data_IF_930520560088
#
_entry.id   IF_930520560088
#
_cell.length_a   1.000
_cell.length_b   1.000
_cell.length_c   1.000
_cell.angle_alpha   90.00
_cell.angle_beta   90.00
_cell.angle_gamma   90.00
#
_symmetry.space_group_name_H-M   'P 1'
#
loop_
_entity.id
_entity.type
_entity.pdbx_description
1 polymer ?
#
# COMPACT_ATOMS: atom_id res chain seq x y z
N UNK A 1 17.06 38.86 -21.43
CA UNK A 1 17.26 37.13 -21.42
C UNK A 1 17.90 36.86 -20.25
N UNK A 2 18.43 37.23 -19.43
CA UNK A 2 19.18 36.96 -18.05
C UNK A 2 18.08 36.66 -16.68
N UNK A 3 16.73 37.67 -16.97
CA UNK A 3 15.81 37.61 -15.72
C UNK A 3 14.95 36.46 -15.82
N UNK A 4 14.70 35.74 -16.91
CA UNK A 4 13.71 34.77 -16.74
C UNK A 4 14.60 33.79 -16.02
N UNK A 5 15.80 33.15 -16.40
CA UNK A 5 16.92 32.65 -15.76
C UNK A 5 16.59 32.36 -13.98
N UNK A 6 17.15 33.72 -13.17
CA UNK A 6 16.86 33.79 -12.16
C UNK A 6 15.38 33.68 -11.61
N UNK A 7 14.14 33.87 -12.67
CA UNK A 7 12.97 33.73 -11.44
C UNK A 7 12.23 32.42 -11.96
N UNK A 8 13.13 31.59 -12.83
CA UNK A 8 12.99 29.64 -13.42
C UNK A 8 14.01 29.33 -11.72
N UNK A 9 15.09 29.77 -12.02
CA UNK A 9 15.47 28.90 -10.52
C UNK A 9 15.10 29.31 -9.12
N UNK A 10 14.50 30.38 -9.04
CA UNK A 10 14.05 30.90 -7.66
C UNK A 10 12.56 30.31 -7.91
N UNK A 11 12.01 29.90 -8.69
CA UNK A 11 10.73 29.45 -8.98
C UNK A 11 10.82 28.01 -8.57
N UNK A 12 11.70 27.52 -9.08
CA UNK A 12 11.91 26.06 -8.90
C UNK A 12 12.53 25.91 -7.13
N UNK A 13 13.42 27.05 -6.48
CA UNK A 13 13.72 26.52 -5.56
C UNK A 13 12.48 27.12 -4.79
N UNK A 14 11.43 27.72 -4.92
CA UNK A 14 10.44 27.87 -4.46
C UNK A 14 9.62 26.21 -4.28
N UNK A 15 9.63 26.00 -5.62
CA UNK A 15 8.42 25.06 -5.42
C UNK A 15 8.80 23.55 -5.12
N UNK A 16 10.63 23.68 -5.16
CA UNK A 16 10.63 22.17 -4.11
C UNK A 16 10.70 22.76 -2.67
N UNK A 17 11.11 24.05 -2.48
CA UNK A 17 10.82 23.98 -0.58
C UNK A 17 9.48 24.05 -0.60
N UNK A 18 8.27 24.31 -1.54
CA UNK A 18 7.05 24.14 -1.14
C UNK A 18 6.66 22.62 -1.47
N UNK A 19 7.02 22.18 -2.21
CA UNK A 19 7.03 20.27 -1.91
C UNK A 19 7.25 19.49 -0.83
N UNK A 20 8.51 20.51 -0.27
CA UNK A 20 9.15 20.14 0.79
C UNK A 20 8.22 20.09 2.42
N UNK A 21 7.37 21.37 2.66
CA UNK A 21 6.64 21.99 3.34
C UNK A 21 5.21 21.00 3.16
N UNK A 22 4.64 21.33 1.81
CA UNK A 22 4.08 20.73 1.22
C UNK A 22 3.24 19.06 1.93
N UNK A 23 4.26 18.14 1.69
CA UNK A 23 4.03 16.90 1.92
C UNK A 23 3.92 16.59 3.64
N UNK A 24 4.40 16.97 4.22
CA UNK A 24 3.77 17.19 5.73
C UNK A 24 2.34 17.65 6.17
N UNK A 25 2.40 19.22 5.61
CA UNK A 25 1.18 19.69 5.69
C UNK A 25 0.20 18.73 4.75
N UNK A 26 0.41 17.69 3.71
CA UNK A 26 -0.71 17.19 2.79
C UNK A 26 -1.39 16.50 3.78
N UNK A 27 -0.47 15.32 4.46
CA UNK A 27 -0.68 14.18 5.84
C UNK A 27 -1.82 14.81 6.51
N UNK A 28 -1.43 15.95 6.85
CA UNK A 28 -2.39 16.15 8.02
C UNK A 28 -3.50 17.08 7.08
N UNK A 29 -3.84 17.88 5.91
CA UNK A 29 -4.85 17.85 5.25
C UNK A 29 -5.78 16.93 4.89
N UNK A 30 -4.94 15.61 4.20
CA UNK A 30 -5.41 14.76 3.95
C UNK A 30 -6.43 14.04 5.35
N UNK A 31 -5.63 13.89 6.28
CA UNK A 31 -6.55 13.27 7.99
C UNK A 31 -7.70 13.78 8.23
N UNK A 32 -7.44 15.42 8.57
CA UNK A 32 -8.63 15.80 9.06
C UNK A 32 -9.42 16.60 7.89
N UNK A 33 -8.99 16.72 6.92
CA UNK A 33 -9.64 17.06 5.98
C UNK A 33 -10.93 15.39 5.29
N UNK A 34 -10.04 14.52 5.03
CA UNK A 34 -11.14 13.46 5.26
C UNK A 34 -12.06 13.54 6.38
N UNK A 35 -11.60 13.26 7.53
CA UNK A 35 -12.71 13.53 8.84
C UNK A 35 -14.04 14.25 8.33
N UNK A 36 -13.69 15.69 7.90
CA UNK A 36 -14.47 16.74 7.69
C UNK A 36 -15.31 16.62 6.58
N UNK A 37 -14.87 16.02 5.73
CA UNK A 37 -15.51 15.82 4.28
C UNK A 37 -16.75 14.22 4.58
N UNK A 38 -15.95 12.94 5.45
CA UNK A 38 -16.69 12.61 6.07
C UNK A 38 -18.12 12.60 6.66
N UNK A 39 -17.86 13.48 8.01
CA UNK A 39 -18.45 14.67 8.92
C UNK A 39 -19.78 14.72 8.33
N UNK A 40 -19.37 16.00 7.33
CA UNK A 40 -20.06 17.16 6.58
C UNK A 40 -21.52 16.08 5.67
N UNK A 41 -20.61 15.21 4.98
CA UNK A 41 -21.08 14.32 4.05
C UNK A 41 -22.23 13.62 4.60
N UNK A 42 -21.86 12.89 5.89
CA UNK A 42 -23.13 12.19 6.89
C UNK A 42 -24.16 13.19 7.11
N UNK A 43 -23.52 14.48 7.79
CA UNK A 43 -24.76 15.37 8.20
C UNK A 43 -25.78 15.59 6.53
N UNK A 44 -25.08 16.35 5.93
CA UNK A 44 -25.55 16.32 4.55
C UNK A 44 -26.68 14.98 4.10
N UNK A 45 -26.35 13.65 4.16
CA UNK A 45 -27.15 12.62 3.60
C UNK A 45 -28.56 12.77 4.60
N UNK A 46 -28.02 12.58 6.25
CA UNK A 46 -29.28 12.85 7.14
C UNK A 46 -30.43 13.92 6.53
N UNK A 47 -29.69 15.23 6.43
CA UNK A 47 -30.28 16.46 6.14
C UNK A 47 -31.63 15.89 4.44
N UNK A 48 -30.69 15.16 3.98
CA UNK A 48 -31.25 15.39 2.79
C UNK A 48 -32.39 14.18 2.49
N UNK A 49 -32.11 13.12 3.26
CA UNK A 49 -32.74 11.38 4.20
C UNK A 49 -34.16 12.60 4.57
N UNK A 50 -34.16 13.03 5.88
CA UNK A 50 -34.95 14.05 6.66
C UNK A 50 -36.00 14.53 5.85
N UNK A 51 -35.55 15.60 4.47
CA UNK A 51 -36.05 16.52 3.86
C UNK A 51 -37.12 15.49 2.78
N UNK A 52 -36.37 14.45 2.59
CA UNK A 52 -36.98 13.26 1.39
C UNK A 52 -38.61 12.49 2.14
N UNK A 53 -38.00 12.17 3.54
CA UNK A 53 -38.86 11.81 4.31
C UNK A 53 -40.32 12.56 4.50
N UNK A 54 -40.11 13.69 5.42
CA UNK A 54 -40.92 14.59 5.33
C UNK A 54 -41.79 15.46 3.99
N UNK A 55 -41.34 15.12 2.76
CA UNK A 55 -41.66 15.14 1.62
C UNK A 55 -43.00 13.90 1.10
N UNK A 56 -42.45 13.10 1.61
CA UNK A 56 -43.59 11.60 1.55
C UNK A 56 -44.17 11.10 2.38
N UNK A 57 -43.97 11.61 3.75
CA UNK A 57 -45.05 11.76 5.24
C UNK A 57 -46.38 12.70 4.96
N UNK A 58 -45.93 13.47 3.68
CA UNK A 58 -46.95 14.65 3.69
C UNK A 58 -47.91 14.25 2.51
N UNK A 59 -47.62 13.78 1.42
CA UNK A 59 -48.46 12.69 0.48
C UNK A 59 -49.42 11.84 0.73
N UNK A 60 -50.60 11.13 0.30
CA UNK A 60 -51.21 10.52 0.56
C UNK A 60 -50.57 8.96 0.03
N UNK A 61 -50.83 7.64 0.64
CA UNK A 61 -50.03 6.39 0.25
C UNK A 61 -50.14 6.15 -0.86
N UNK A 62 -51.92 6.12 -2.01
CA UNK A 62 -51.80 6.53 -3.01
C UNK A 62 -51.41 6.99 -4.26
N UNK A 63 -50.70 8.15 -3.64
CA UNK A 63 -50.47 9.24 -4.77
C UNK A 63 -48.90 9.42 -4.80
N UNK A 64 -48.17 8.46 -4.00
CA UNK A 64 -46.86 8.39 -3.68
C UNK A 64 -45.99 7.84 -4.85
N UNK A 65 -45.47 8.42 -5.81
CA UNK A 65 -44.85 7.66 -6.99
C UNK A 65 -43.77 6.65 -6.18
N UNK A 66 -43.76 5.43 -6.26
CA UNK A 66 -42.57 4.55 -6.28
C UNK A 66 -41.14 4.77 -6.50
N UNK A 67 -40.96 6.04 -7.37
CA UNK A 67 -39.21 6.48 -7.48
C UNK A 67 -39.25 7.02 -6.57
N UNK A 68 -39.87 8.06 -5.53
CA UNK A 68 -39.68 9.16 -4.35
C UNK A 68 -39.73 7.95 -3.30
N UNK A 69 -40.68 7.23 -3.16
CA UNK A 69 -40.38 5.86 -1.92
C UNK A 69 -38.95 5.01 -2.04
N UNK A 70 -38.50 4.48 -3.28
CA UNK A 70 -36.78 4.38 -3.40
C UNK A 70 -35.76 5.43 -3.09
N UNK A 71 -36.11 6.64 -3.73
CA UNK A 71 -34.99 7.46 -3.58
C UNK A 71 -34.83 7.74 -2.16
N UNK A 72 -36.26 7.86 -1.03
CA UNK A 72 -35.80 7.94 0.27
C UNK A 72 -35.23 7.07 0.82
N UNK A 73 -35.69 5.51 0.42
CA UNK A 73 -35.23 4.76 1.34
C UNK A 73 -33.48 4.64 0.52
N UNK A 74 -33.15 4.53 -0.66
CA UNK A 74 -31.74 4.92 -1.14
C UNK A 74 -30.79 6.11 -0.31
N UNK A 75 -31.32 7.41 0.39
CA UNK A 75 -31.13 8.14 0.63
C UNK A 75 -30.67 7.80 2.43
N UNK A 76 -31.56 6.87 3.07
CA UNK A 76 -31.32 6.16 4.29
C UNK A 76 -29.96 4.87 4.37
N UNK A 77 -30.09 4.20 3.54
CA UNK A 77 -29.07 3.30 3.07
C UNK A 77 -27.78 3.68 3.64
N UNK A 78 -27.30 4.75 2.26
CA UNK A 78 -26.15 5.58 2.26
C UNK A 78 -26.10 6.08 3.29
N UNK A 79 -27.19 7.31 4.25
CA UNK A 79 -26.69 7.91 4.98
C UNK A 79 -25.57 6.89 6.72
N UNK A 80 -27.04 5.63 6.36
CA UNK A 80 -26.14 4.98 7.83
C UNK A 80 -25.00 4.47 7.18
N UNK A 81 -24.39 4.09 6.03
CA UNK A 81 -23.38 3.59 5.70
C UNK A 81 -22.02 4.75 5.96
N UNK A 82 -22.43 6.22 5.40
CA UNK A 82 -22.04 7.24 6.02
C UNK A 82 -21.68 7.30 7.25
N UNK A 83 -22.34 6.91 8.01
CA UNK A 83 -22.11 7.43 9.48
C UNK A 83 -21.33 6.32 9.67
N UNK A 84 -21.62 5.12 9.58
CA UNK A 84 -20.38 3.23 9.83
C UNK A 84 -18.98 4.17 9.30
N UNK A 85 -19.19 4.40 8.38
CA UNK A 85 -17.69 4.73 7.83
C UNK A 85 -17.11 6.04 8.60
N UNK A 86 -17.99 6.98 8.90
CA UNK A 86 -17.24 8.35 9.43
C UNK A 86 -16.63 7.51 11.28
N UNK A 87 -17.23 7.23 11.46
CA UNK A 87 -16.80 6.06 12.97
C UNK A 87 -15.99 5.16 12.92
N UNK A 88 -15.80 4.52 11.62
CA UNK A 88 -14.34 3.47 11.59
C UNK A 88 -13.33 4.57 11.42
N UNK A 89 -13.62 6.03 10.36
CA UNK A 89 -12.04 6.41 10.37
C UNK A 89 -11.72 7.34 11.09
N UNK A 90 -12.92 7.85 12.07
CA UNK A 90 -12.47 8.50 13.37
C UNK A 90 -11.78 7.97 14.27
N UNK A 91 -12.40 6.35 14.88
CA UNK A 91 -11.43 5.16 15.68
C UNK A 91 -10.04 4.89 15.32
N UNK A 92 -9.93 4.93 14.26
CA UNK A 92 -8.68 4.54 13.24
C UNK A 92 -8.02 5.93 13.25
N UNK A 93 -8.08 6.88 13.19
CA UNK A 93 -7.29 8.41 13.79
C UNK A 93 -7.13 8.22 15.00
N UNK A 94 -7.83 7.92 15.94
CA UNK A 94 -7.92 7.97 17.35
C UNK A 94 -6.73 7.13 17.96
N UNK A 95 -6.82 5.84 17.81
CA UNK A 95 -6.23 4.64 17.92
C UNK A 95 -4.49 5.26 17.07
N UNK A 96 -4.35 5.66 16.11
CA UNK A 96 -3.01 5.58 15.53
C UNK A 96 -2.72 7.38 16.02
N UNK A 97 -2.88 8.15 17.01
CA UNK A 97 -2.82 9.33 17.29
C UNK A 97 -1.06 9.43 17.54
N UNK A 98 -0.91 8.46 18.36
CA UNK A 98 0.51 7.98 19.15
C UNK A 98 1.46 8.22 17.61
N UNK A 99 1.46 7.71 17.04
CA UNK A 99 1.96 6.91 15.26
C UNK A 99 2.05 8.01 14.30
N UNK A 100 1.08 9.02 14.45
CA UNK A 100 0.96 9.89 13.16
C UNK A 100 2.03 10.82 12.98
N UNK A 101 2.60 11.15 14.54
CA UNK A 101 4.12 12.01 14.16
C UNK A 101 5.26 11.43 13.08
N UNK A 102 5.85 10.19 13.81
CA UNK A 102 6.58 9.11 12.87
C UNK A 102 6.38 9.20 11.16
N UNK A 103 5.23 8.89 11.14
CA UNK A 103 4.77 8.56 9.66
C UNK A 103 4.91 9.86 8.70
N UNK A 104 4.30 11.44 9.56
CA UNK A 104 4.30 12.56 9.25
C UNK A 104 5.95 12.59 9.02
N UNK A 105 6.59 12.59 9.48
CA UNK A 105 7.96 12.47 9.41
C UNK A 105 8.86 11.63 8.25
N UNK A 106 8.39 10.12 8.10
CA UNK A 106 8.62 9.47 7.12
C UNK A 106 8.16 10.05 5.76
N UNK A 107 7.01 10.38 6.13
CA UNK A 107 6.22 11.08 4.60
C UNK A 107 7.11 11.89 4.02
N UNK A 108 7.61 13.22 5.20
CA UNK A 108 8.53 13.98 4.53
C UNK A 108 9.84 13.97 4.42
N UNK A 109 10.49 13.10 4.68
CA UNK A 109 11.89 12.51 4.59
C UNK A 109 11.24 11.58 2.54
N UNK A 110 10.18 10.88 2.70
CA UNK A 110 9.87 10.19 1.45
C UNK A 110 9.43 11.95 0.64
N UNK A 111 9.21 12.91 0.55
CA UNK A 111 9.00 13.52 -0.36
C UNK A 111 10.66 14.27 -0.40
N UNK A 112 11.41 14.91 0.40
CA UNK A 112 12.75 15.03 -0.06
C UNK A 112 13.45 14.34 -0.74
N UNK A 113 13.47 12.99 -0.34
CA UNK A 113 14.18 11.64 -1.51
C UNK A 113 13.65 12.03 -2.83
N UNK A 114 12.58 12.10 -2.62
CA UNK A 114 11.64 12.12 -4.33
C UNK A 114 11.90 13.63 -5.08
N UNK A 115 11.61 14.50 -4.23
CA UNK A 115 12.22 16.32 -5.27
C UNK A 115 13.45 15.95 -5.00
N UNK A 116 14.22 15.66 -4.42
CA UNK A 116 15.97 15.02 -4.80
C UNK A 116 16.11 14.12 -6.11
N UNK A 117 15.19 13.00 -5.95
CA UNK A 117 15.92 12.07 -6.99
C UNK A 117 13.97 12.31 -8.28
N UNK A 118 13.96 12.96 -9.16
CA UNK A 118 12.26 12.90 -9.43
C UNK A 118 12.19 12.09 -10.45
N UNK A 119 13.21 11.44 -11.43
CA UNK A 119 13.41 10.22 -12.03
C UNK A 119 12.30 8.90 -11.53
N UNK A 120 12.43 8.98 -10.10
CA UNK A 120 11.82 7.79 -9.35
C UNK A 120 10.14 8.17 -10.00
N UNK A 121 9.83 8.65 -10.21
CA UNK A 121 8.40 9.33 -10.40
C UNK A 121 7.85 8.51 -12.08
N UNK A 122 8.92 8.87 -12.59
CA UNK A 122 8.84 7.85 -13.70
C UNK A 122 9.06 6.51 -14.25
N UNK A 123 9.17 5.99 -12.82
CA UNK A 123 9.23 4.47 -12.62
C UNK A 123 8.17 3.71 -12.87
N UNK A 124 7.08 3.80 -12.27
CA UNK A 124 5.77 3.61 -12.70
C UNK A 124 5.10 3.29 -14.26
N UNK A 125 5.43 4.45 -15.51
CA UNK A 125 5.68 4.55 -16.42
C UNK A 125 6.59 2.87 -17.25
N UNK A 126 7.92 3.22 -16.62
CA UNK A 126 8.56 1.79 -17.55
C UNK A 126 8.55 0.86 -16.99
N UNK A 127 7.75 0.53 -15.54
CA UNK A 127 7.50 -0.85 -15.24
C UNK A 127 6.11 -1.04 -16.03
N UNK A 128 4.91 -0.62 -16.28
CA UNK A 128 3.81 -0.56 -17.33
C UNK A 128 4.37 -1.09 -18.63
N UNK A 129 5.22 -0.08 -19.32
CA UNK A 129 5.80 0.21 -20.34
C UNK A 129 6.57 -1.96 -20.55
N UNK A 130 7.21 -2.11 -19.02
CA UNK A 130 7.58 -3.60 -19.38
C UNK A 130 6.45 -4.80 -19.18
N UNK A 131 6.08 -4.23 -18.45
CA UNK A 131 4.37 -5.09 -17.96
C UNK A 131 3.51 -5.11 -19.21
N UNK A 132 3.14 -4.37 -20.23
CA UNK A 132 3.00 -4.25 -21.19
C UNK A 132 3.24 -4.90 -22.61
N UNK A 133 4.35 -5.29 -22.54
CA UNK A 133 6.21 -6.02 -23.66
C UNK A 133 5.63 -6.54 -23.11
N UNK A 134 5.64 -7.40 -21.97
CA UNK A 134 5.39 -8.87 -21.26
C UNK A 134 3.96 -9.76 -21.73
N UNK A 135 3.12 -8.61 -21.62
CA UNK A 135 2.02 -9.01 -22.00
C UNK A 135 1.93 -9.58 -23.59
N UNK A 136 1.76 -8.17 -24.64
CA UNK A 136 2.30 -8.99 -25.49
C UNK A 136 3.08 -9.60 -26.06
N UNK A 137 4.01 -10.29 -25.38
CA UNK A 137 4.98 -11.65 -25.43
C UNK A 137 4.11 -12.59 -25.53
N UNK A 138 3.30 -12.46 -24.10
CA UNK A 138 2.68 -14.18 -23.93
C UNK A 138 1.39 -13.86 -24.94
N UNK A 139 1.05 -12.71 -25.32
CA UNK A 139 -0.37 -13.46 -26.36
C UNK A 139 0.18 -13.82 -27.60
N UNK A 140 1.47 -13.39 -27.90
CA UNK A 140 1.98 -13.74 -29.18
C UNK A 140 2.46 -15.45 -29.12
N UNK A 141 2.92 -15.43 -28.08
CA UNK A 141 3.59 -16.87 -27.75
C UNK A 141 1.97 -18.08 -27.68
N UNK A 142 1.06 -17.15 -26.70
CA UNK A 142 -0.71 -17.81 -26.84
C UNK A 142 -0.64 -18.22 -28.46
N UNK A 143 -0.82 -17.24 -29.46
CA UNK A 143 -1.49 -17.34 -30.58
C UNK A 143 -0.30 -18.61 -31.14
N UNK A 144 0.69 -18.42 -30.98
CA UNK A 144 1.93 -19.33 -31.43
C UNK A 144 1.75 -20.73 -30.94
N UNK A 145 1.10 -20.73 -29.82
CA UNK A 145 0.80 -22.42 -29.43
C UNK A 145 -0.50 -22.92 -30.04
N UNK A 146 -1.45 -21.68 -29.74
CA UNK A 146 -2.17 -22.31 -30.36
C UNK A 146 -3.12 -22.36 -32.37
N UNK A 147 -2.09 -21.69 -32.92
CA UNK A 147 -1.83 -22.07 -34.27
C UNK A 147 -1.22 -23.40 -34.49
N UNK A 148 -0.18 -23.84 -33.66
CA UNK A 148 0.45 -25.12 -34.04
C UNK A 148 0.42 -26.68 -34.15
N UNK A 149 -1.36 -26.94 -34.26
CA UNK A 149 -2.16 -27.95 -34.13
C UNK A 149 -2.13 -28.27 -35.23
N UNK A 150 -1.77 -30.01 -35.50
CA UNK A 150 -2.66 -30.54 -36.50
C UNK A 150 -3.47 -30.84 -37.00
N UNK A 151 -3.74 -30.43 -38.08
CA UNK A 151 -5.38 -31.16 -38.54
C UNK A 151 -5.62 -32.49 -38.56
N UNK A 152 -6.71 -32.58 -38.13
CA UNK A 152 -6.94 -33.78 -38.24
C UNK A 152 -8.67 -34.39 -38.28
N UNK A 153 -9.04 -35.27 -39.44
CA UNK A 153 -10.30 -35.48 -39.05
C UNK A 153 -11.07 -36.25 -38.32
N UNK A 154 -12.19 -35.87 -37.87
CA UNK A 154 -12.75 -36.85 -36.73
C UNK A 154 -14.26 -37.36 -37.25
N UNK A 155 -14.79 -37.07 -38.40
CA UNK A 155 -15.99 -37.81 -39.05
C UNK A 155 -15.81 -37.02 -40.83
N UNK A 156 -16.50 -37.54 -41.21
CA UNK A 156 -15.93 -37.18 -42.86
C UNK A 156 -16.57 -35.67 -42.88
N UNK A 157 -15.66 -35.11 -43.58
CA UNK A 157 -15.88 -33.45 -43.86
C UNK A 157 -15.71 -32.31 -42.25
N UNK A 158 -15.61 -33.21 -41.45
CA UNK A 158 -15.11 -32.64 -40.31
C UNK A 158 -13.91 -32.40 -39.97
N UNK A 159 -13.01 -31.70 -39.88
CA UNK A 159 -11.56 -31.11 -39.34
C UNK A 159 -11.26 -30.39 -38.32
N UNK A 160 -10.57 -31.03 -37.18
CA UNK A 160 -10.28 -30.24 -35.81
C UNK A 160 -9.22 -30.27 -35.49
N UNK A 161 -8.37 -28.93 -34.97
CA UNK A 161 -6.56 -29.05 -34.47
C UNK A 161 -6.83 -30.08 -33.32
N UNK A 162 -6.12 -31.29 -33.96
CA UNK A 162 -5.52 -32.11 -32.56
C UNK A 162 -4.22 -31.47 -32.18
N UNK A 163 -4.73 -31.17 -30.67
CA UNK A 163 -3.53 -30.15 -30.25
C UNK A 163 -2.62 -31.92 -29.32
N UNK A 164 -1.34 -32.02 -29.41
CA UNK A 164 -0.57 -33.12 -28.53
C UNK A 164 -0.11 -32.67 -27.16
N UNK A 165 0.57 -33.35 -26.81
CA UNK A 165 0.56 -33.37 -25.13
C UNK A 165 1.67 -32.27 -24.43
N UNK A 166 2.66 -32.49 -25.84
CA UNK A 166 3.93 -31.28 -25.52
C UNK A 166 2.77 -29.81 -25.58
N UNK A 167 2.23 -29.44 -26.66
CA UNK A 167 1.13 -28.07 -26.96
C UNK A 167 0.74 -27.48 -25.11
N UNK A 168 -0.34 -28.31 -24.75
CA UNK A 168 -1.02 -28.27 -23.44
C UNK A 168 -0.24 -28.24 -22.37
N UNK A 169 0.92 -28.60 -22.07
CA UNK A 169 2.16 -28.59 -21.42
C UNK A 169 2.41 -26.94 -21.72
N UNK A 170 3.06 -26.85 -23.15
CA UNK A 170 3.55 -25.49 -23.27
C UNK A 170 2.54 -23.85 -23.10
N UNK A 171 1.15 -24.70 -22.94
CA UNK A 171 0.22 -23.27 -22.41
C UNK A 171 0.43 -22.93 -21.10
N UNK A 172 0.34 -24.36 -19.94
CA UNK A 172 0.99 -23.49 -19.02
C UNK A 172 2.43 -22.87 -18.61
N UNK A 173 2.86 -23.46 -19.07
CA UNK A 173 4.45 -23.11 -18.96
C UNK A 173 4.60 -21.72 -19.41
N UNK A 174 3.76 -21.07 -20.65
CA UNK A 174 3.92 -19.84 -21.44
C UNK A 174 3.03 -18.84 -19.87
N UNK A 175 1.40 -19.67 -19.40
CA UNK A 175 1.52 -18.32 -18.64
C UNK A 175 2.09 -18.67 -17.45
N UNK A 176 2.41 -19.56 -16.45
CA UNK A 176 3.76 -19.64 -15.54
C UNK A 176 4.73 -18.71 -16.03
N UNK A 177 5.23 -18.27 -16.71
CA UNK A 177 6.52 -17.67 -17.55
C UNK A 177 5.74 -15.92 -17.63
N UNK A 178 4.61 -15.38 -17.67
CA UNK A 178 4.24 -14.72 -17.71
C UNK A 178 3.89 -13.91 -16.67
N UNK A 179 3.26 -14.91 -15.06
CA UNK A 179 2.84 -14.93 -13.78
C UNK A 179 4.83 -14.03 -13.10
N UNK A 180 5.80 -14.99 -13.49
CA UNK A 180 7.03 -14.96 -13.36
C UNK A 180 7.46 -13.62 -13.58
N UNK A 181 7.46 -13.48 -15.13
CA UNK A 181 8.20 -11.56 -15.24
C UNK A 181 7.37 -10.65 -14.75
N UNK A 182 6.08 -10.66 -14.64
CA UNK A 182 5.30 -9.99 -14.33
C UNK A 182 6.08 -9.93 -12.87
N UNK A 183 6.08 -10.62 -11.73
CA UNK A 183 6.58 -10.64 -10.40
C UNK A 183 7.74 -9.88 -10.53
N UNK A 184 8.93 -10.38 -11.15
CA UNK A 184 10.49 -10.20 -11.96
C UNK A 184 10.82 -8.76 -12.04
N UNK A 185 9.79 -7.75 -12.75
CA UNK A 185 9.62 -6.55 -13.44
C UNK A 185 9.08 -5.45 -11.76
N UNK A 186 8.17 -5.98 -11.40
CA UNK A 186 7.89 -5.44 -10.32
C UNK A 186 8.81 -5.38 -8.55
N UNK A 187 9.84 -6.52 -8.99
CA UNK A 187 10.98 -6.97 -7.97
C UNK A 187 12.38 -5.74 -8.25
N UNK A 188 12.36 -5.49 -9.67
CA UNK A 188 13.20 -4.98 -10.32
C UNK A 188 13.11 -3.56 -9.93
N UNK A 189 11.41 -2.85 -9.86
CA UNK A 189 11.26 -1.63 -9.38
C UNK A 189 11.38 -1.16 -8.30
N UNK A 190 10.82 -2.34 -7.51
CA UNK A 190 11.18 -2.10 -5.51
C UNK A 190 13.01 -2.33 -5.43
N UNK A 191 13.74 -3.14 -6.18
CA UNK A 191 15.35 -3.15 -6.00
C UNK A 191 15.82 -1.64 -6.67
N UNK A 192 15.42 -0.98 -7.76
CA UNK A 192 15.73 0.03 -7.75
C UNK A 192 15.53 1.59 -7.23
N UNK A 193 14.03 1.58 -6.80
CA UNK A 193 14.08 2.40 -5.62
C UNK A 193 14.27 2.85 -4.33
N UNK A 194 14.57 1.23 -3.90
CA UNK A 194 15.33 0.48 -2.42
C UNK A 194 16.89 1.20 -2.82
N UNK A 195 17.39 1.11 -3.72
CA UNK A 195 18.63 1.17 -4.14
C UNK A 195 18.95 2.88 -4.05
N UNK A 196 18.21 3.44 -4.66
CA UNK A 196 18.09 4.89 -5.22
C UNK A 196 18.04 5.62 -3.63
N UNK A 197 17.15 5.31 -2.86
CA UNK A 197 16.61 5.90 -1.73
C UNK A 197 17.49 5.54 -0.70
N UNK A 198 18.50 4.16 -0.28
CA UNK A 198 19.64 3.67 0.84
C UNK A 198 20.59 4.61 -0.15
N UNK A 199 21.07 4.79 -1.14
CA UNK A 199 22.31 5.49 -1.43
C UNK A 199 21.89 7.40 -1.10
N UNK A 200 20.75 7.69 -1.13
CA UNK A 200 20.21 9.02 -0.99
C UNK A 200 20.38 9.36 0.69
N UNK A 201 19.44 8.40 1.27
CA UNK A 201 19.52 8.44 2.66
C UNK A 201 21.30 7.79 3.45
N UNK A 202 22.09 7.68 3.16
CA UNK A 202 23.02 7.48 3.41
C UNK A 202 24.57 8.03 3.44
N UNK A 203 23.87 9.06 2.20
CA UNK A 203 24.68 10.02 2.02
C UNK A 203 24.62 11.05 2.97
N UNK A 204 26.18 11.50 3.25
CA UNK A 204 26.09 12.98 3.97
C UNK A 204 25.85 14.31 3.59
N UNK A 205 25.98 14.54 2.79
CA UNK A 205 26.07 15.39 1.39
C UNK A 205 24.71 15.31 0.36
N UNK A 206 24.08 15.51 0.59
CA UNK A 206 23.09 15.69 -0.46
C UNK A 206 22.93 16.47 -1.88
N UNK A 207 23.96 17.12 -1.92
CA UNK A 207 24.35 18.03 -2.61
C UNK A 207 25.11 17.34 -3.79
N UNK A 208 25.89 16.71 -3.68
CA UNK A 208 27.06 15.49 -4.28
C UNK A 208 26.00 14.41 -4.66
N UNK A 209 24.95 14.09 -4.54
CA UNK A 209 24.04 13.20 -5.03
C UNK A 209 24.56 11.92 -6.11
N UNK A 210 24.91 13.18 -6.94
CA UNK A 210 25.23 12.26 -8.28
C UNK A 210 23.77 12.16 -8.91
N UNK A 211 23.76 10.73 -9.65
CA UNK A 211 22.33 10.47 -10.68
C UNK A 211 22.51 8.50 -9.62
N UNK A 212 21.75 8.65 -8.32
CA UNK A 212 21.73 7.45 -7.17
C UNK A 212 20.45 6.64 -8.25
N UNK A 213 19.64 7.21 -9.04
CA UNK A 213 18.80 5.73 -9.74
C UNK A 213 19.48 5.11 -11.18
N UNK A 214 20.45 6.08 -11.85
CA UNK A 214 21.18 4.80 -12.48
C UNK A 214 22.44 4.31 -12.15
N UNK A 215 22.97 4.69 -11.01
CA UNK A 215 23.87 3.58 -10.05
C UNK A 215 23.32 2.43 -9.51
N UNK A 216 21.68 2.83 -9.07
CA UNK A 216 20.84 1.41 -8.67
C UNK A 216 20.64 0.46 -9.58
N UNK A 217 19.79 1.02 -10.70
CA UNK A 217 19.55 0.26 -11.69
C UNK A 217 20.98 -0.37 -12.42
N UNK A 218 22.14 0.23 -12.75
CA UNK A 218 23.08 -0.03 -13.17
C UNK A 218 23.55 -1.62 -12.13
N UNK A 219 23.77 -1.39 -10.40
CA UNK A 219 23.72 -2.40 -9.99
C UNK A 219 22.49 -3.61 -9.94
N UNK A 220 21.58 -3.06 -9.95
CA UNK A 220 20.78 -4.06 -10.31
C UNK A 220 21.14 -5.34 -11.43
N UNK A 221 21.13 -4.66 -12.50
CA UNK A 221 21.46 -5.35 -13.84
C UNK A 221 23.33 -5.95 -13.52
N UNK A 222 23.97 -5.84 -12.89
CA UNK A 222 25.17 -6.51 -12.80
C UNK A 222 25.34 -7.13 -11.31
N UNK A 223 24.96 -6.74 -10.68
CA UNK A 223 24.81 -7.79 -9.17
C UNK A 223 23.53 -8.28 -8.56
N UNK A 224 22.32 -7.64 -8.88
CA UNK A 224 21.59 -8.08 -8.10
C UNK A 224 20.00 -9.17 -8.88
N UNK A 225 20.18 -9.43 -9.80
CA UNK A 225 18.82 -10.19 -10.79
C UNK A 225 18.83 -11.06 -10.56
N UNK A 226 19.79 -12.13 -9.93
CA UNK A 226 19.47 -13.57 -9.58
C UNK A 226 18.67 -13.34 -8.53
N UNK A 227 18.75 -12.46 -7.61
CA UNK A 227 18.04 -12.57 -5.78
C UNK A 227 16.76 -11.93 -6.42
N UNK A 228 16.72 -11.11 -7.53
CA UNK A 228 15.43 -10.50 -7.26
C UNK A 228 14.59 -11.79 -8.41
N UNK A 229 15.09 -12.98 -9.40
CA UNK A 229 14.70 -13.88 -9.81
C UNK A 229 14.37 -14.84 -8.96
N UNK A 230 14.90 -14.73 -8.16
CA UNK A 230 14.52 -15.98 -7.17
C UNK A 230 13.24 -15.43 -6.16
N UNK A 231 13.11 -14.67 -5.30
CA UNK A 231 12.33 -13.87 -4.82
C UNK A 231 10.77 -13.99 -5.61
N UNK A 232 10.68 -13.34 -7.25
CA UNK A 232 9.89 -12.95 -7.89
C UNK A 232 9.15 -14.35 -8.19
N UNK A 233 10.29 -15.59 -8.38
CA UNK A 233 10.36 -17.05 -8.86
C UNK A 233 9.22 -17.62 -7.79
N UNK A 234 9.36 -17.43 -6.45
CA UNK A 234 8.86 -18.25 -5.56
C UNK A 234 7.27 -17.26 -5.17
N UNK A 235 7.16 -15.86 -5.33
CA UNK A 235 6.02 -15.60 -5.47
C UNK A 235 5.15 -16.41 -6.93
N UNK A 236 5.42 -16.45 -8.08
CA UNK A 236 4.84 -16.71 -8.93
C UNK A 236 4.57 -18.32 -9.11
N UNK A 237 5.61 -19.41 -8.00
CA UNK A 237 4.81 -20.38 -7.55
C UNK A 237 3.64 -20.38 -7.08
N UNK A 238 3.32 -19.75 -5.96
CA UNK A 238 2.24 -19.58 -5.07
C UNK A 238 1.03 -18.93 -6.16
N UNK A 239 1.32 -18.04 -6.98
CA UNK A 239 0.09 -17.51 -7.90
C UNK A 239 -0.58 -18.29 -8.13
N UNK A 240 0.85 -19.08 -9.12
CA UNK A 240 0.17 -20.43 -10.14
C UNK A 240 -0.48 -21.43 -9.39
N UNK A 241 -0.30 -21.77 -7.81
CA UNK A 241 -0.51 -23.05 -7.47
C UNK A 241 -2.36 -22.37 -6.74
N UNK A 242 -2.08 -20.94 -6.52
CA UNK A 242 -3.58 -20.39 -6.31
C UNK A 242 -4.63 -20.42 -7.81
N UNK A 243 -3.94 -20.54 -8.58
CA UNK A 243 -5.01 -20.21 -10.06
C UNK A 243 -5.14 -21.38 -10.32
N UNK A 244 -4.44 -22.30 -10.26
CA UNK A 244 -4.84 -23.77 -10.44
C UNK A 244 -5.85 -24.28 -9.32
N UNK A 245 -5.95 -23.88 -8.01
CA UNK A 245 -6.67 -24.24 -6.98
C UNK A 245 -7.97 -23.68 -7.66
N UNK A 246 -8.14 -22.52 -7.96
CA UNK A 246 -9.04 -21.63 -8.25
C UNK A 246 -10.11 -22.62 -9.83
N UNK A 247 -9.44 -22.91 -10.52
CA UNK A 247 -9.71 -23.59 -11.38
C UNK A 247 -10.62 -24.95 -11.62
N UNK A 248 -9.63 -25.78 -10.33
CA UNK A 248 -10.52 -27.37 -9.91
C UNK A 248 -11.71 -26.70 -8.72
N UNK A 249 -11.64 -25.55 -8.06
CA UNK A 249 -13.15 -24.89 -7.70
C UNK A 249 -14.20 -25.02 -9.04
N UNK A 250 -13.60 -24.09 -9.58
CA UNK A 250 -14.87 -23.78 -11.22
C UNK A 250 -14.68 -25.00 -11.55
N UNK A 251 -14.13 -26.49 -11.53
CA UNK A 251 -14.66 -27.65 -12.45
C UNK A 251 -15.59 -28.62 -11.52
N UNK A 252 -15.46 -28.21 -9.90
CA UNK A 252 -15.97 -28.71 -9.19
C UNK A 252 -17.11 -28.49 -8.88
N UNK A 253 -17.65 -27.13 -9.38
CA UNK A 253 -19.06 -26.67 -8.83
C UNK A 253 -19.88 -27.30 -9.23
N UNK A 254 -20.66 -27.77 -8.49
CA UNK A 254 -21.97 -28.24 -8.60
C UNK A 254 -22.11 -29.86 -8.61
N UNK A 255 -20.78 -30.82 -8.62
CA UNK A 255 -20.47 -31.79 -8.74
C UNK A 255 -19.69 -32.34 -7.01
N UNK A 256 -19.67 -31.43 -5.97
CA UNK A 256 -19.23 -32.16 -4.80
C UNK A 256 -20.05 -31.85 -3.33
N UNK A 257 -19.39 -32.57 -2.03
CA UNK A 257 -20.52 -32.84 -0.93
C UNK A 257 -19.49 -30.93 -0.26
N UNK A 258 -20.41 -30.63 0.96
CA UNK A 258 -19.98 -30.07 1.90
C UNK A 258 -18.30 -29.94 2.30
N UNK A 259 -17.85 -31.01 2.64
CA UNK A 259 -16.34 -31.12 3.14
C UNK A 259 -15.65 -30.49 2.22
N UNK A 260 -15.28 -30.75 0.63
CA UNK A 260 -14.59 -30.82 0.06
C UNK A 260 -14.60 -29.13 -0.63
N UNK A 261 -15.70 -28.79 -0.65
CA UNK A 261 -16.44 -27.00 -0.29
C UNK A 261 -15.52 -26.33 0.42
N UNK A 262 -15.89 -26.27 1.47
CA UNK A 262 -15.00 -26.19 2.90
C UNK A 262 -13.31 -26.08 2.79
N UNK A 263 -13.01 -27.43 2.64
CA UNK A 263 -11.44 -27.99 2.14
C UNK A 263 -10.94 -26.59 1.51
N UNK A 264 -11.70 -26.40 0.15
CA UNK A 264 -10.88 -25.62 -0.99
C UNK A 264 -11.34 -24.15 -0.52
N UNK A 265 -11.88 -23.35 -0.16
CA UNK A 265 -12.22 -22.37 0.74
C UNK A 265 -11.34 -22.82 2.26
N UNK A 266 -11.01 -23.21 2.44
CA UNK A 266 -9.61 -22.66 3.37
C UNK A 266 -8.44 -22.99 2.71
N UNK A 267 -8.05 -23.60 1.71
CA UNK A 267 -6.92 -23.35 1.20
C UNK A 267 -6.52 -22.51 0.36
N UNK A 268 -7.70 -21.74 -0.13
CA UNK A 268 -7.51 -20.74 -1.21
C UNK A 268 -7.01 -19.52 -0.06
N UNK A 269 -7.81 -19.46 0.98
CA UNK A 269 -7.60 -18.20 2.06
C UNK A 269 -6.04 -18.55 2.65
N UNK A 270 -5.41 -19.81 2.81
CA UNK A 270 -4.27 -20.05 3.21
C UNK A 270 -2.86 -19.81 1.69
N UNK A 271 -3.47 -19.85 1.02
CA UNK A 271 -2.42 -19.52 -0.05
C UNK A 271 -2.26 -18.14 -0.44
N UNK A 272 -3.73 -17.95 -0.20
CA UNK A 272 -3.78 -16.47 -0.22
C UNK A 272 -2.42 -15.12 0.40
N UNK A 273 -2.91 -15.72 1.72
CA UNK A 273 -2.43 -15.41 2.99
C UNK A 273 -0.69 -15.40 2.50
N UNK A 274 -0.36 -16.48 2.25
CA UNK A 274 0.60 -17.26 2.12
C UNK A 274 1.72 -16.41 0.80
N UNK A 275 0.92 -16.07 -0.17
CA UNK A 275 1.18 -14.98 -1.27
C UNK A 275 1.06 -13.54 -0.73
N UNK A 276 0.56 -12.72 0.37
CA UNK A 276 0.76 -11.93 0.75
C UNK A 276 1.88 -11.74 1.55
N UNK A 277 2.03 -12.46 2.63
CA UNK A 277 3.29 -12.73 3.46
C UNK A 277 4.60 -12.78 2.31
N UNK A 278 4.32 -13.66 1.57
CA UNK A 278 6.02 -13.94 0.51
C UNK A 278 5.89 -12.45 -0.28
N UNK A 279 4.95 -11.71 -0.82
CA UNK A 279 4.95 -10.42 -1.08
C UNK A 279 5.87 -9.66 -0.26
N UNK A 280 5.52 -9.61 0.94
CA UNK A 280 5.63 -8.46 1.91
C UNK A 280 7.05 -8.77 2.17
N UNK A 281 7.83 -10.09 2.72
CA UNK A 281 8.88 -10.46 3.06
C UNK A 281 10.31 -10.38 1.54
N UNK A 282 9.53 -10.65 0.35
CA UNK A 282 10.15 -10.16 -0.92
C UNK A 282 10.43 -8.84 -1.01
N UNK A 283 9.81 -8.07 -0.58
CA UNK A 283 9.51 -6.49 -0.73
C UNK A 283 10.37 -5.81 0.32
N UNK A 284 10.84 -6.67 1.64
CA UNK A 284 11.41 -6.31 2.55
C UNK A 284 13.26 -6.68 2.44
N UNK A 285 13.30 -7.95 1.68
CA UNK A 285 14.32 -7.95 1.62
C UNK A 285 15.16 -7.60 0.25
N UNK A 286 14.42 -7.11 -0.76
CA UNK A 286 14.93 -6.36 -1.84
C UNK A 286 15.44 -5.20 -1.15
N UNK A 287 14.73 -4.50 -0.25
CA UNK A 287 15.25 -3.12 0.67
C UNK A 287 16.56 -3.55 1.35
N UNK A 288 16.71 -4.80 2.04
CA UNK A 288 17.86 -5.27 2.33
C UNK A 288 19.19 -6.08 1.40
N UNK A 289 18.68 -6.07 0.40
CA UNK A 289 19.84 -6.62 -0.78
C UNK A 289 20.25 -5.64 -1.40
N UNK A 290 19.46 -4.34 -1.17
CA UNK A 290 19.87 -2.87 -1.67
C UNK A 290 20.67 -1.85 -1.02
N UNK A 291 20.87 -2.31 0.10
CA UNK A 291 21.64 -1.41 0.92
C UNK A 291 22.75 -2.49 1.85
N UNK A 292 22.58 -3.26 1.87
CA UNK A 292 24.00 -3.94 2.56
C UNK A 292 24.72 -5.13 1.33
N UNK A 293 23.68 -5.44 0.00
CA UNK A 293 24.57 -6.29 -1.07
C UNK A 293 24.13 -7.76 -0.69
N UNK A 294 23.26 -8.03 -0.21
CA UNK A 294 23.46 -9.24 1.17
C UNK A 294 22.56 -10.84 -0.32
N UNK A 295 22.89 -11.65 -0.30
CA UNK A 295 21.56 -12.50 -0.92
C UNK A 295 20.32 -12.52 -0.12
N UNK A 296 19.65 -12.96 -1.07
CA UNK A 296 17.83 -12.43 -0.80
C UNK A 296 17.65 -13.33 -0.14
N UNK A 297 17.94 -14.65 1.15
CA UNK A 297 17.36 -15.37 1.55
C UNK A 297 18.32 -14.79 3.27
N UNK A 298 19.60 -14.29 3.42
CA UNK A 298 19.99 -13.62 4.35
C UNK A 298 19.52 -12.26 4.19
N UNK A 299 19.28 -11.66 3.10
CA UNK A 299 18.61 -10.36 3.35
C UNK A 299 16.96 -10.20 3.87
N UNK A 300 16.08 -11.29 3.62
CA UNK A 300 15.35 -11.80 4.09
C UNK A 300 14.90 -12.18 5.51
N UNK A 301 15.89 -12.72 6.47
CA UNK A 301 16.43 -13.17 7.52
C UNK A 301 16.31 -12.03 8.38
N UNK A 302 17.75 -10.84 8.18
CA UNK A 302 17.70 -9.41 8.46
C UNK A 302 16.32 -8.67 8.68
N UNK A 303 15.55 -8.18 7.10
CA UNK A 303 14.72 -7.84 7.63
C UNK A 303 14.04 -7.99 8.29
N UNK A 304 13.17 -9.43 8.38
CA UNK A 304 12.09 -10.09 9.01
C UNK A 304 12.77 -9.71 10.77
N UNK A 305 13.92 -10.03 10.82
CA UNK A 305 14.69 -9.42 12.14
C UNK A 305 14.30 -8.41 12.82
N UNK A 306 14.50 -7.29 12.02
CA UNK A 306 14.54 -5.98 12.42
C UNK A 306 12.83 -5.59 12.65
N UNK A 307 12.35 -5.77 11.59
CA UNK A 307 10.39 -5.44 11.54
C UNK A 307 10.13 -6.56 12.91
N UNK A 308 10.26 -7.14 13.15
CA UNK A 308 9.80 -8.73 14.29
C UNK A 308 10.42 -7.82 15.66
N UNK A 309 10.96 -7.22 15.55
CA UNK A 309 11.73 -6.64 17.46
C UNK A 309 10.53 -6.12 18.08
N UNK A 310 10.27 -5.02 16.91
CA UNK A 310 8.72 -4.61 17.24
C UNK A 310 7.49 -4.31 16.56
N UNK A 311 7.38 -5.66 16.31
CA UNK A 311 6.42 -5.96 15.23
C UNK A 311 4.49 -5.21 14.88
N UNK A 312 4.19 -5.08 16.67
CA UNK A 312 3.28 -4.07 16.86
C UNK A 312 3.52 -2.70 16.42
N UNK A 313 4.76 -2.08 17.10
CA UNK A 313 4.67 -0.96 16.45
C UNK A 313 5.33 -0.68 14.85
N UNK A 314 5.81 -1.51 14.21
CA UNK A 314 6.12 -1.66 12.76
C UNK A 314 4.75 -1.80 11.87
N UNK A 315 4.18 -2.65 12.54
CA UNK A 315 2.38 -2.69 11.65
C UNK A 315 1.92 -1.50 11.88
N UNK A 316 1.66 -0.65 13.13
CA UNK A 316 0.68 0.41 13.35
C UNK A 316 1.55 1.54 12.62
N UNK A 317 3.04 1.60 12.63
CA UNK A 317 3.30 2.52 11.22
C UNK A 317 3.09 2.55 9.64
N UNK A 318 2.99 1.52 9.14
CA UNK A 318 2.86 0.80 7.85
C UNK A 318 1.20 0.99 7.67
N UNK A 319 0.56 0.56 8.64
CA UNK A 319 -0.71 0.61 8.17
C UNK A 319 -1.65 2.42 8.06
N UNK A 320 -1.16 3.31 9.33
CA UNK A 320 -1.06 4.52 9.10
C UNK A 320 -0.35 5.03 7.25
N UNK A 321 0.57 4.79 7.34
CA UNK A 321 1.13 4.72 6.19
C UNK A 321 0.20 4.62 4.59
N UNK A 322 0.03 3.42 4.99
CA UNK A 322 -0.88 2.76 3.73
C UNK A 322 -2.21 3.65 3.67
N UNK A 323 -2.60 3.69 4.67
CA UNK A 323 -4.15 4.41 4.87
C UNK A 323 -4.26 6.07 4.56
N UNK A 324 -2.75 6.46 4.54
CA UNK A 324 -2.86 7.99 3.62
C UNK A 324 -2.79 7.43 2.86
N UNK A 325 -1.78 6.69 1.99
CA UNK A 325 -1.65 6.54 1.13
C UNK A 325 -3.20 6.47 -0.03
N UNK A 326 -3.75 5.49 0.83
CA UNK A 326 -4.89 4.85 0.53
C UNK A 326 -6.04 6.31 -0.02
N UNK A 327 -6.08 7.26 1.49
CA UNK A 327 -7.02 8.58 1.26
C UNK A 327 -6.34 9.21 0.26
N UNK A 328 -5.27 9.56 -0.11
CA UNK A 328 -4.51 10.24 -1.12
C UNK A 328 -5.07 9.82 -2.94
N UNK A 329 -5.41 8.64 -2.82
CA UNK A 329 -6.02 7.79 -4.04
C UNK A 329 -7.30 8.55 -3.98
N UNK A 330 -8.19 7.95 -3.19
CA UNK A 330 -9.74 8.83 -3.25
C UNK A 330 -9.62 9.94 -3.33
N UNK A 331 -9.08 10.65 -2.93
CA UNK A 331 -9.12 12.59 -3.07
C UNK A 331 -8.38 12.97 -4.72
N UNK A 332 -7.77 12.07 -5.29
CA UNK A 332 -7.29 12.46 -6.34
C UNK A 332 -8.90 12.31 -7.33
N UNK A 333 -9.34 10.77 -6.84
CA UNK A 333 -10.53 9.87 -7.65
C UNK A 333 -11.55 11.23 -7.69
N UNK A 334 -11.87 11.36 -6.31
CA UNK A 334 -13.18 12.19 -6.25
C UNK A 334 -12.78 14.02 -7.04
N UNK A 335 -11.81 14.27 -6.78
CA UNK A 335 -11.43 15.72 -7.32
C UNK A 335 -11.66 15.44 -8.73
N UNK A 336 -10.84 14.58 -9.49
CA UNK A 336 -11.36 14.05 -11.03
C UNK A 336 -12.46 14.07 -11.57
N UNK A 337 -13.41 13.32 -10.95
CA UNK A 337 -14.82 13.26 -10.69
C UNK A 337 -15.77 14.44 -10.66
N UNK A 338 -15.40 15.38 -9.97
CA UNK A 338 -16.35 16.78 -9.27
C UNK A 338 -15.82 17.51 -10.84
N UNK A 339 -14.51 17.57 -11.29
CA UNK A 339 -14.26 18.56 -12.15
C UNK A 339 -14.59 17.91 -13.17
N UNK A 340 -15.17 16.69 -13.68
CA UNK A 340 -15.41 15.81 -15.20
C UNK A 340 -17.06 16.46 -14.68
N UNK A 341 -17.73 16.38 -13.80
CA UNK A 341 -19.21 16.64 -13.50
C UNK A 341 -19.12 18.29 -13.85
N UNK A 342 -18.54 19.08 -13.50
CA UNK A 342 -18.50 20.71 -13.49
C UNK A 342 -18.34 21.01 -15.41
N UNK A 343 -17.46 20.29 -15.81
CA UNK A 343 -16.84 20.75 -17.44
C UNK A 343 -18.04 19.65 -18.01
N UNK A 344 -18.68 18.69 -17.73
CA UNK A 344 -19.51 18.25 -18.91
C UNK A 344 -20.89 18.70 -18.88
N UNK A 345 -21.44 18.92 -17.32
CA UNK A 345 -22.65 19.39 -17.20
C UNK A 345 -23.26 20.58 -17.90
N UNK A 346 -22.59 21.39 -18.38
CA UNK A 346 -22.78 22.79 -19.36
C UNK A 346 -22.33 21.95 -21.17
N UNK A 347 -22.34 20.77 -21.00
CA UNK A 347 -22.08 20.56 -22.75
C UNK A 347 -23.32 19.61 -23.28
N UNK A 348 -23.92 20.42 -24.69
CA UNK A 348 -25.38 20.20 -24.90
C UNK A 348 -24.92 18.37 -25.82
N UNK A 349 -25.31 17.62 -25.94
CA UNK A 349 -25.76 16.79 -27.09
C UNK A 349 -25.16 15.05 -26.15
N UNK A 350 -24.46 15.60 -24.82
CA UNK A 350 -24.39 13.95 -23.93
C UNK A 350 -25.09 13.57 -23.43
N UNK A 351 -25.91 12.02 -24.02
CA UNK A 351 -26.90 11.29 -23.65
C UNK A 351 -26.99 10.79 -21.60
N UNK A 352 -25.36 10.39 -22.03
CA UNK A 352 -24.91 9.69 -20.70
C UNK A 352 -23.53 10.19 -20.23
N UNK A 353 -23.82 11.13 -19.56
CA UNK A 353 -23.02 11.84 -19.14
C UNK A 353 -21.97 10.85 -17.87
N UNK A 354 -22.49 10.03 -17.33
CA UNK A 354 -22.02 9.26 -16.41
C UNK A 354 -20.88 8.27 -16.85
N UNK A 355 -20.86 7.79 -18.36
CA UNK A 355 -19.96 6.90 -19.16
C UNK A 355 -18.77 7.44 -19.05
N UNK A 356 -18.54 8.68 -19.60
CA UNK A 356 -16.84 9.79 -19.41
C UNK A 356 -16.62 9.55 -18.21
N UNK A 357 -17.67 10.10 -17.34
CA UNK A 357 -16.97 10.38 -15.49
C UNK A 357 -16.38 9.10 -14.60
N UNK A 358 -17.32 8.41 -15.25
CA UNK A 358 -16.73 6.83 -14.60
C UNK A 358 -15.70 6.18 -15.48
N UNK A 359 -15.37 6.47 -16.40
CA UNK A 359 -14.14 6.58 -17.27
C UNK A 359 -13.15 6.93 -16.99
N UNK A 360 -13.31 8.48 -16.73
CA UNK A 360 -12.26 9.17 -15.93
C UNK A 360 -11.73 9.39 -15.06
N UNK A 361 -12.96 8.95 -14.17
CA UNK A 361 -12.69 8.95 -12.61
C UNK A 361 -12.02 6.90 -12.37
N UNK A 362 -12.13 6.05 -13.18
CA UNK A 362 -11.43 4.60 -13.37
C UNK A 362 -9.68 4.86 -13.50
N UNK A 363 -9.57 5.81 -14.99
CA UNK A 363 -8.29 6.20 -15.37
C UNK A 363 -7.31 6.64 -14.15
N UNK A 364 -8.34 7.69 -13.62
CA UNK A 364 -7.59 8.85 -12.23
C UNK A 364 -7.34 7.51 -11.02
N UNK A 365 -7.85 6.85 -10.93
CA UNK A 365 -7.64 5.63 -9.58
C UNK A 365 -6.66 4.95 -10.30
N UNK A 366 -6.30 4.42 -11.36
CA UNK A 366 -4.96 3.49 -12.10
C UNK A 366 -3.76 4.22 -12.09
N UNK A 367 -4.12 5.65 -12.42
CA UNK A 367 -2.96 6.65 -12.18
C UNK A 367 -2.23 6.97 -10.87
N UNK A 368 -3.60 7.33 -10.27
CA UNK A 368 -2.87 7.78 -8.39
C UNK A 368 -2.22 6.31 -8.06
N UNK A 369 -2.97 5.16 -8.05
CA UNK A 369 -2.46 4.15 -7.85
C UNK A 369 -1.04 3.68 -7.88
N UNK A 370 -0.70 4.00 -9.05
CA UNK A 370 0.72 3.67 -9.52
C UNK A 370 1.56 4.50 -9.51
N UNK A 371 1.46 6.02 -9.35
CA UNK A 371 2.56 6.79 -8.31
C UNK A 371 2.22 6.97 -6.90
N UNK A 372 1.87 6.33 -6.01
CA UNK A 372 1.10 6.02 -4.33
C UNK A 372 2.19 4.45 -4.55
N UNK A 373 2.18 3.99 -4.71
CA UNK A 373 3.18 2.42 -5.21
C UNK A 373 4.41 2.74 -5.15
N UNK A 374 4.62 4.03 -5.98
CA UNK A 374 6.03 4.19 -5.69
C UNK A 374 6.03 5.02 -4.25
N UNK A 375 5.55 6.07 -4.25
CA UNK A 375 5.62 6.85 -2.99
C UNK A 375 5.60 5.77 -1.62
N UNK A 376 5.10 4.75 -1.51
CA UNK A 376 5.00 3.72 -0.31
C UNK A 376 6.19 2.63 -0.66
N UNK A 377 7.24 2.13 -1.77
CA UNK A 377 8.28 2.01 -2.02
C UNK A 377 9.55 2.73 -1.43
N UNK A 378 9.07 4.04 -1.25
CA UNK A 378 10.40 4.87 -0.72
C UNK A 378 10.13 4.69 0.74
N UNK A 379 8.64 5.14 1.17
CA UNK A 379 8.69 5.23 2.68
C UNK A 379 9.06 3.60 3.44
N UNK A 380 8.56 2.47 2.37
CA UNK A 380 9.21 1.25 3.41
C UNK A 380 10.50 1.39 3.09
N UNK A 381 11.45 2.01 2.33
CA UNK A 381 12.92 1.68 2.32
C UNK A 381 13.63 2.88 3.39
N UNK A 382 13.02 3.93 3.47
CA UNK A 382 13.35 4.91 4.14
C UNK A 382 12.87 4.88 6.06
N UNK A 383 11.92 4.15 5.94
CA UNK A 383 11.52 3.08 7.70
C UNK A 383 12.66 1.87 7.31
N UNK A 384 13.24 1.18 6.64
CA UNK A 384 13.85 0.42 6.75
C UNK A 384 15.31 0.49 7.19
N UNK A 385 15.68 1.86 6.33
CA UNK A 385 16.97 2.69 6.55
C UNK A 385 17.36 3.06 8.03
N UNK A 386 16.23 3.56 7.82
CA UNK A 386 15.93 4.42 9.60
C UNK A 386 16.11 3.47 10.76
N UNK A 387 15.53 1.98 10.68
CA UNK A 387 15.69 1.25 11.66
C UNK A 387 17.36 0.56 11.41
N UNK A 388 17.48 0.19 10.62
CA UNK A 388 18.96 -0.06 10.28
C UNK A 388 19.75 0.80 10.89
N UNK A 389 20.08 2.28 10.43
CA UNK A 389 21.02 3.67 11.54
C UNK A 389 20.59 3.33 12.51
N UNK A 390 19.30 2.82 13.54
CA UNK A 390 19.09 2.51 14.79
C UNK A 390 20.23 1.78 15.54
N UNK A 391 19.83 0.82 14.51
CA UNK A 391 20.82 -0.66 15.18
C UNK A 391 22.03 -0.32 15.53
N UNK A 392 22.94 0.07 14.28
CA UNK A 392 24.34 -0.30 13.63
C UNK A 392 25.07 1.22 14.47
N UNK A 393 24.35 2.43 14.40
CA UNK A 393 24.76 3.86 15.23
C UNK A 393 24.22 4.32 16.57
N UNK A 394 25.06 4.91 16.82
CA UNK A 394 24.92 5.17 18.51
C UNK A 394 25.02 6.33 18.90
N UNK A 395 25.14 7.28 17.55
CA UNK A 395 25.01 8.82 17.48
C UNK A 395 25.80 9.44 18.14
N UNK A 396 27.00 8.90 18.44
CA UNK A 396 28.05 9.12 19.59
C UNK A 396 29.73 9.05 18.66
N UNK A 397 29.66 7.98 18.86
CA UNK A 397 30.80 7.12 18.04
C UNK A 397 30.58 7.44 16.52
N UNK A 398 29.53 6.62 15.88
CA UNK A 398 29.12 6.82 15.20
C UNK A 398 28.42 7.39 14.94
N UNK A 399 27.87 8.74 14.33
CA UNK A 399 27.04 9.79 14.26
C UNK A 399 25.73 8.97 13.33
N UNK A 400 24.39 9.21 13.78
CA UNK A 400 23.37 8.70 12.61
C UNK A 400 23.00 9.29 11.15
N UNK A 401 23.16 8.57 10.22
CA UNK A 401 22.26 9.61 8.92
C UNK A 401 21.44 10.15 8.81
N UNK A 402 19.94 9.46 9.99
CA UNK A 402 18.46 10.16 9.63
C UNK A 402 18.61 11.94 10.06
N UNK A 403 17.87 11.95 9.73
CA UNK A 403 17.24 13.76 9.38
C UNK A 403 16.87 13.91 11.21
N UNK A 404 17.30 15.18 11.41
CA UNK A 404 17.18 15.94 13.09
C UNK A 404 15.59 15.80 13.18
N UNK A 405 14.44 15.36 12.35
CA UNK A 405 13.16 14.98 12.62
C UNK A 405 12.86 13.48 13.22
N UNK A 406 13.51 12.82 12.74
CA UNK A 406 13.83 11.17 12.64
C UNK A 406 14.08 11.22 14.23
N UNK A 407 15.53 11.82 14.31
CA UNK A 407 16.25 11.84 15.27
C UNK A 407 15.50 12.37 16.55
N UNK A 408 15.27 13.25 16.54
CA UNK A 408 14.44 13.82 17.74
C UNK A 408 13.10 13.19 18.10
N UNK A 409 12.66 12.35 17.58
CA UNK A 409 11.29 11.05 17.30
C UNK A 409 11.99 10.15 18.40
N UNK A 410 13.17 9.45 17.90
CA UNK A 410 14.06 8.55 18.96
C UNK A 410 14.66 9.39 19.88
N UNK A 411 14.97 10.17 20.03
CA UNK A 411 14.72 10.94 21.42
C UNK A 411 13.99 10.98 22.41
N UNK A 412 13.12 11.88 21.82
CA UNK A 412 11.75 11.81 22.45
C UNK A 412 11.04 10.46 23.00
N UNK A 413 11.37 9.47 21.97
CA UNK A 413 10.92 7.86 22.49
C UNK A 413 11.55 7.26 23.46
N UNK A 414 12.90 7.60 23.98
CA UNK A 414 14.06 7.44 24.68
C UNK A 414 13.81 8.21 25.87
N UNK A 415 13.70 9.19 26.15
CA UNK A 415 12.84 10.01 26.96
C UNK A 415 11.42 9.44 27.94
N UNK A 416 10.82 9.27 27.07
CA UNK A 416 9.23 8.45 27.52
C UNK A 416 9.24 7.71 28.04
N UNK A 417 10.16 6.49 27.64
CA UNK A 417 10.95 5.48 28.24
C UNK A 417 11.53 5.27 29.63
N UNK A 418 12.43 6.03 29.76
CA UNK A 418 13.17 6.59 31.14
C UNK A 418 12.54 7.09 32.19
N UNK A 419 11.09 7.71 31.67
CA UNK A 419 10.29 8.78 32.88
C UNK A 419 9.31 7.59 33.38
N UNK A 420 9.28 6.63 32.18
CA UNK A 420 8.17 5.29 32.61
C UNK A 420 8.58 4.48 33.49
N UNK A 421 10.08 3.92 33.39
CA UNK A 421 11.01 3.12 34.32
C UNK A 421 11.20 3.98 35.66
N UNK A 422 11.74 5.40 35.59
CA UNK A 422 11.35 5.38 36.00
C UNK A 422 10.39 6.01 37.66
N UNK A 423 9.51 5.92 37.46
CA UNK A 423 8.13 5.84 37.99
C UNK A 423 7.49 4.92 38.56
N UNK A 424 8.22 3.47 37.24
CA UNK A 424 7.77 1.68 37.98
C UNK A 424 8.91 1.62 38.89
N UNK A 425 9.95 2.26 38.93
CA UNK A 425 10.80 2.28 39.82
C UNK A 425 10.55 2.76 41.46
N UNK A 426 9.58 3.89 41.07
CA UNK A 426 9.57 4.98 42.57
C UNK A 426 8.14 4.16 42.85
N UNK A 427 7.19 3.66 42.31
CA UNK A 427 5.96 2.79 42.61
C UNK A 427 6.07 1.49 43.04
N UNK A 428 7.63 0.71 42.88
CA UNK A 428 7.84 -0.19 43.44
C UNK A 428 8.77 -0.05 44.87
N UNK A 429 9.29 1.11 44.98
CA UNK A 429 9.55 1.40 46.29
C UNK A 429 8.52 1.40 47.06
N UNK A 430 7.90 2.13 46.60
CA UNK A 430 6.61 2.83 47.85
C UNK A 430 6.03 1.96 48.25
N UNK A 431 5.89 0.35 47.51
CA UNK A 431 4.78 -1.09 47.58
C UNK A 431 5.91 -1.15 48.64
N UNK A 432 6.97 -1.76 48.91
CA UNK A 432 7.81 -2.29 50.09
C UNK A 432 7.92 -1.65 51.18
N UNK A 433 7.46 -0.19 50.90
CA UNK A 433 7.38 0.87 52.18
C UNK A 433 6.17 0.88 53.08
N UNK A 434 5.24 -0.01 52.59
CA UNK A 434 4.08 -0.62 53.23
C UNK A 434 4.37 -1.86 54.49
N UNK A 435 4.17 -1.10 55.66
CA UNK A 435 4.31 -2.10 56.68
C UNK A 435 3.52 -3.61 56.63
N UNK A 436 4.35 -4.74 56.33
CA UNK A 436 2.96 -6.19 56.40
C UNK A 436 2.94 -5.86 58.14
N UNK A 437 0.87 -5.65 58.43
CA UNK A 437 0.75 -5.84 59.33
C UNK A 437 0.60 -7.06 59.69
N UNK A 438 1.64 -8.10 60.03
CA UNK A 438 1.51 -9.19 60.60
C UNK A 438 1.10 -9.47 61.23
N UNK A 439 -0.29 -9.84 61.75
CA UNK A 439 -1.04 -9.70 63.10
C UNK A 439 -0.28 -11.00 64.41
N UNK A 440 -0.44 -10.24 65.44
CA UNK A 440 0.29 -11.45 66.75
C UNK A 440 -0.99 -11.23 67.46
N UNK A 441 -1.84 -11.89 66.87
CA UNK A 441 -3.49 -12.63 67.54
C UNK A 441 -3.20 -13.63 68.22
N UNK A 442 -2.77 -14.10 68.90
CA UNK A 442 -2.65 -15.02 70.31
C UNK A 442 -1.73 -15.06 71.93
N UNK A 443 -2.29 -15.01 72.04
CA UNK A 443 -2.34 -14.53 74.23
C UNK A 443 -2.96 -13.49 74.49
N UNK A 444 -3.94 -14.40 75.17
CA UNK A 444 -4.19 -13.76 76.53
C UNK A 444 -5.99 -14.73 76.55
N UNK A 445 -6.23 -15.93 77.12
CA UNK A 445 -6.77 -16.61 77.65
C UNK A 445 -6.17 -17.63 78.35
N UNK A 446 -5.69 -17.07 79.68
CA UNK A 446 -5.30 -18.03 81.17
C UNK A 446 -4.89 -17.09 81.93
N UNK A 447 -6.56 -16.88 83.26
CA UNK A 447 -6.51 -16.02 84.00
C UNK A 447 -7.69 -15.34 85.18
#
# INVERSE_FOLDING_TARGET
MFNNWNSVSVLSSLLLVLFRYLVGVVVWIVLLGSLATCLIGTILLWILWKHSKDTNDGMPSSLLPDVDARKSNTYLAFAILATIATVIISLIIFVMRNRIKLVVQLFEEAGKAIAAMPILLLEPVLTFLFLGVTVALWFYFCLWIESSGTLTETRANVFYYKKDGWMKFTRWYNFFGMLWMAQFIIGCQHMVIAGAVSIWYFKRNKASLGTPFIASASNLIRYHLGSVALGSFLIATVQFMRVILKLVEKYLNNKQGKCIDCLLKCCHCCLYCFEKILKYLSRNAYIEVAIFGYPFCRAGQQAFKLLSSNVLRVAAINSVGDFVLFLGKVVVVIATVLIGIRMLEHKDGLQHMWVPIALSGLFAYFVAHCFMTVYEMVIDTIFLCFCEDCEQNDGESRPYFMSRGLMEFVENSKKALDIYDTRAKSSATELKSVPTISGDVTRNFSG
#
